data_IF_773493464962
#
_entry.id   IF_773493464962
#
_cell.length_a   1.000
_cell.length_b   1.000
_cell.length_c   1.000
_cell.angle_alpha   90.00
_cell.angle_beta   90.00
_cell.angle_gamma   90.00
#
_symmetry.space_group_name_H-M   'P 1'
#
loop_
_entity.id
_entity.type
_entity.pdbx_description
1 polymer ?
#
# COMPACT_ATOMS: atom_id res chain seq x y z
N UNK A 1 29.36 14.61 -55.98
CA UNK A 1 30.22 13.17 -55.14
C UNK A 1 29.98 14.38 -53.76
N UNK A 2 28.61 13.72 -53.49
CA UNK A 2 28.79 13.07 -52.16
C UNK A 2 29.82 12.58 -50.74
N UNK A 3 29.41 13.92 -50.02
CA UNK A 3 29.15 12.90 -48.73
C UNK A 3 28.75 14.04 -47.72
N UNK A 4 28.06 14.23 -47.18
CA UNK A 4 27.13 13.14 -46.07
C UNK A 4 27.90 13.63 -45.00
N UNK A 5 27.21 15.08 -44.24
CA UNK A 5 27.53 15.25 -42.30
C UNK A 5 26.94 14.34 -41.83
N UNK A 6 27.66 12.69 -41.49
CA UNK A 6 28.09 12.12 -40.12
C UNK A 6 27.10 13.16 -38.79
N UNK A 7 26.25 12.98 -38.53
CA UNK A 7 25.51 13.29 -37.52
C UNK A 7 26.20 12.16 -36.22
N UNK A 8 27.43 12.70 -35.40
CA UNK A 8 27.69 11.57 -34.60
C UNK A 8 26.76 11.84 -33.25
N UNK A 9 25.98 11.16 -33.03
CA UNK A 9 25.22 10.90 -31.34
C UNK A 9 26.16 10.66 -30.64
N UNK A 10 26.41 12.10 -29.79
CA UNK A 10 26.95 11.50 -28.45
C UNK A 10 26.24 10.91 -27.51
N UNK A 11 26.04 9.64 -27.77
CA UNK A 11 25.37 9.19 -26.75
C UNK A 11 26.31 8.98 -24.97
N UNK A 12 25.99 10.43 -24.43
CA UNK A 12 26.71 10.45 -23.14
C UNK A 12 25.95 9.57 -22.39
N UNK A 13 26.64 8.05 -22.03
CA UNK A 13 26.25 7.16 -20.86
C UNK A 13 27.07 7.61 -19.93
N UNK A 14 25.71 8.36 -18.94
CA UNK A 14 25.77 8.21 -17.65
C UNK A 14 25.77 6.93 -16.91
N UNK A 15 26.97 6.44 -16.77
CA UNK A 15 27.32 5.21 -16.13
C UNK A 15 27.59 6.17 -14.50
N UNK A 16 26.20 5.85 -14.52
CA UNK A 16 26.00 5.11 -12.58
C UNK A 16 26.76 5.26 -11.88
N UNK A 17 25.94 6.54 -10.90
CA UNK A 17 26.24 6.17 -9.22
C UNK A 17 24.83 6.09 -8.65
N UNK A 18 24.69 4.58 -8.59
CA UNK A 18 23.58 4.53 -7.77
C UNK A 18 23.42 3.89 -6.27
N UNK A 19 23.84 5.44 -5.97
CA UNK A 19 23.65 5.87 -4.33
C UNK A 19 21.79 5.37 -3.98
N UNK A 20 21.35 4.46 -4.00
CA UNK A 20 19.70 4.24 -3.69
C UNK A 20 20.03 4.02 -2.16
N UNK A 21 20.70 5.29 -1.75
CA UNK A 21 20.28 5.93 -0.38
C UNK A 21 18.49 5.40 -0.49
N UNK A 22 18.24 4.14 0.33
CA UNK A 22 16.83 4.11 1.02
C UNK A 22 16.60 4.89 2.06
N UNK A 23 15.21 6.00 1.56
CA UNK A 23 15.16 6.60 2.29
C UNK A 23 14.67 6.35 3.67
N UNK A 24 14.75 6.98 4.48
CA UNK A 24 14.31 6.28 5.93
C UNK A 24 13.08 5.83 6.07
N UNK A 25 12.94 4.53 6.16
CA UNK A 25 11.12 4.21 6.73
C UNK A 25 10.99 4.70 7.99
N UNK A 26 10.04 5.64 7.69
CA UNK A 26 9.68 6.48 8.95
C UNK A 26 8.45 5.79 9.63
N UNK A 27 8.45 5.23 10.59
CA UNK A 27 7.55 4.10 11.49
C UNK A 27 6.05 5.72 12.01
N UNK A 28 5.19 5.65 11.41
CA UNK A 28 4.22 6.53 11.58
C UNK A 28 2.87 5.92 12.64
N UNK A 29 2.08 5.04 12.73
CA UNK A 29 1.61 4.06 13.50
C UNK A 29 1.86 2.70 13.20
N UNK A 30 1.49 2.34 14.99
CA UNK A 30 1.76 0.67 15.08
C UNK A 30 0.80 -0.04 16.03
N UNK A 31 -0.21 -0.75 15.89
CA UNK A 31 -1.00 -1.53 16.62
C UNK A 31 -0.67 -2.13 17.53
N UNK A 32 -0.35 -1.15 19.01
CA UNK A 32 0.22 -2.11 19.94
C UNK A 32 -0.56 -2.90 20.63
N UNK A 33 -2.25 -3.36 20.68
CA UNK A 33 -2.97 -4.30 20.91
C UNK A 33 -2.04 -5.89 20.65
N UNK A 34 -2.22 -5.75 19.20
CA UNK A 34 -1.99 -7.23 18.10
C UNK A 34 -0.01 -7.64 18.35
N UNK A 35 0.60 -6.68 18.77
CA UNK A 35 2.14 -6.94 18.66
C UNK A 35 2.51 -7.99 19.73
N UNK A 36 1.48 -8.33 20.59
CA UNK A 36 1.67 -9.21 21.46
C UNK A 36 1.34 -10.86 21.09
N UNK A 37 0.78 -10.97 19.64
CA UNK A 37 0.33 -12.38 19.01
C UNK A 37 1.67 -12.36 18.27
N UNK A 38 1.91 -13.86 18.16
CA UNK A 38 3.00 -14.26 17.11
C UNK A 38 2.17 -13.72 15.63
N UNK A 39 2.90 -12.98 14.96
CA UNK A 39 2.78 -12.99 13.16
C UNK A 39 2.99 -14.57 12.85
N UNK A 40 1.66 -15.07 11.57
CA UNK A 40 2.09 -16.14 11.19
C UNK A 40 3.07 -15.97 10.34
N UNK A 41 2.47 -14.54 9.26
CA UNK A 41 3.12 -14.00 7.69
C UNK A 41 2.88 -12.95 8.21
N UNK A 42 3.78 -12.11 7.53
CA UNK A 42 3.73 -10.09 6.91
C UNK A 42 3.44 -9.87 6.03
N UNK A 43 2.83 -9.12 5.31
CA UNK A 43 2.34 -8.48 4.19
C UNK A 43 2.40 -7.02 4.29
N UNK A 44 3.48 -6.51 2.84
CA UNK A 44 3.71 -5.45 2.93
C UNK A 44 2.68 -4.98 1.51
N UNK A 45 2.09 -3.70 1.88
CA UNK A 45 1.23 -3.62 0.75
C UNK A 45 1.09 -1.70 1.11
N UNK A 46 0.70 -1.39 0.20
CA UNK A 46 0.61 0.22 -0.67
C UNK A 46 -0.86 0.57 -0.14
N UNK A 47 -0.93 2.15 0.34
CA UNK A 47 -2.37 2.36 0.87
C UNK A 47 -2.39 3.62 0.29
N UNK A 48 -3.85 3.64 -0.61
CA UNK A 48 -4.05 5.09 -1.00
C UNK A 48 -5.00 6.12 -0.07
N UNK A 49 -4.10 6.84 -0.19
CA UNK A 49 -4.08 8.18 0.71
C UNK A 49 -4.79 9.39 -0.13
N UNK A 50 -5.40 10.25 0.45
CA UNK A 50 -6.06 11.71 -0.30
C UNK A 50 -4.03 12.46 0.60
N UNK A 51 -4.21 13.53 -0.22
CA UNK A 51 -2.96 14.84 0.05
C UNK A 51 -3.11 14.91 1.32
N UNK A 52 -4.04 15.30 2.20
CA UNK A 52 -4.87 15.56 3.82
C UNK A 52 -4.59 14.58 4.65
N UNK A 53 -4.77 13.54 4.52
CA UNK A 53 -4.43 12.18 5.62
C UNK A 53 -3.06 11.95 4.95
N UNK A 54 -2.49 11.83 4.03
CA UNK A 54 -1.01 11.94 4.06
C UNK A 54 -0.09 13.05 5.23
N UNK A 55 -0.93 14.30 5.35
CA UNK A 55 -0.30 15.10 6.32
C UNK A 55 -1.11 14.50 7.99
N UNK A 56 -1.74 13.47 8.34
CA UNK A 56 -2.47 13.54 9.03
C UNK A 56 -1.25 12.26 9.85
N UNK A 57 -0.66 11.53 8.45
CA UNK A 57 -0.24 10.64 9.25
C UNK A 57 1.04 10.90 9.55
N UNK A 58 1.61 11.79 8.92
CA UNK A 58 3.22 12.90 9.24
C UNK A 58 2.63 12.98 10.52
N UNK A 59 1.86 13.92 11.19
CA UNK A 59 1.36 14.54 12.30
C UNK A 59 1.29 13.45 13.35
N UNK A 60 1.16 11.75 13.45
CA UNK A 60 0.82 10.67 13.78
C UNK A 60 -0.59 11.38 14.85
N UNK A 61 -1.82 11.90 13.91
CA UNK A 61 -2.92 11.84 14.15
C UNK A 61 -4.13 10.85 14.11
N UNK A 62 -3.45 9.50 13.61
CA UNK A 62 -4.17 8.18 13.17
C UNK A 62 -4.64 6.98 14.10
N UNK A 63 -5.72 6.30 13.52
CA UNK A 63 -5.97 5.81 15.08
C UNK A 63 -5.89 4.44 14.80
N UNK A 64 -5.27 3.26 14.27
CA UNK A 64 -5.43 2.26 13.77
C UNK A 64 -6.30 1.28 14.49
N UNK A 65 -6.28 1.32 15.90
CA UNK A 65 -6.32 0.27 17.00
C UNK A 65 -7.73 -0.92 16.52
N UNK A 66 -9.00 -0.09 15.74
CA UNK A 66 -9.79 -1.22 15.22
C UNK A 66 -9.37 -1.57 14.13
N UNK A 67 -8.81 -1.34 13.37
CA UNK A 67 -8.35 -1.33 11.83
C UNK A 67 -8.52 -2.99 11.63
N UNK A 68 -9.16 -3.59 10.55
CA UNK A 68 -9.31 -4.84 9.93
C UNK A 68 -9.50 -4.23 8.22
N UNK A 69 -8.73 -5.58 7.49
CA UNK A 69 -8.54 -5.87 5.92
C UNK A 69 -9.45 -7.18 5.85
N UNK A 70 -10.29 -6.35 4.96
CA UNK A 70 -11.06 -7.74 4.16
C UNK A 70 -10.73 -8.22 2.47
N UNK A 71 -10.37 -8.92 2.06
CA UNK A 71 -10.23 -9.41 0.96
C UNK A 71 -11.20 -10.06 -0.04
N UNK A 72 -10.65 -9.90 -1.63
CA UNK A 72 -12.10 -10.77 -1.99
C UNK A 72 -11.47 -10.95 -3.56
N UNK A 73 -10.92 -11.97 -3.79
CA UNK A 73 -10.75 -12.75 -5.16
C UNK A 73 -11.67 -12.94 -6.15
N UNK A 74 -11.96 -12.66 -7.72
CA UNK A 74 -13.12 -13.43 -8.15
C UNK A 74 -11.63 -13.30 -9.07
N UNK A 75 -11.93 -14.71 -10.22
CA UNK A 75 -11.75 -15.54 -11.57
C UNK A 75 -13.03 -15.32 -12.20
N UNK A 76 -12.95 -14.33 -13.35
CA UNK A 76 -14.23 -14.96 -14.04
C UNK A 76 -13.54 -14.70 -15.45
N UNK A 77 -13.48 -16.40 -16.66
CA UNK A 77 -13.65 -16.11 -18.02
C UNK A 77 -12.36 -15.80 -18.47
N UNK A 78 -11.38 -15.60 -17.92
CA UNK A 78 -9.90 -14.80 -17.91
C UNK A 78 -9.38 -13.78 -17.25
N UNK A 79 -10.30 -12.77 -16.64
CA UNK A 79 -9.85 -12.15 -15.88
C UNK A 79 -9.87 -12.08 -14.49
N UNK A 80 -8.92 -11.41 -13.77
CA UNK A 80 -8.74 -11.87 -12.33
C UNK A 80 -8.99 -10.79 -11.45
N UNK A 81 -9.82 -10.50 -10.56
CA UNK A 81 -10.10 -9.06 -10.20
C UNK A 81 -9.98 -9.24 -8.63
N UNK A 82 -8.27 -8.80 -7.91
CA UNK A 82 -8.43 -8.70 -6.77
C UNK A 82 -8.86 -7.25 -6.37
N UNK A 83 -9.67 -7.33 -4.87
CA UNK A 83 -9.93 -6.16 -4.27
C UNK A 83 -9.24 -6.40 -2.81
N UNK A 84 -8.64 -5.54 -2.48
CA UNK A 84 -8.41 -5.64 -0.87
C UNK A 84 -8.51 -4.14 -0.21
N UNK A 85 -9.28 -4.44 0.85
CA UNK A 85 -9.76 -3.22 1.54
C UNK A 85 -9.72 -2.97 2.89
N UNK A 86 -8.92 -2.07 3.79
CA UNK A 86 -8.94 -1.28 5.02
C UNK A 86 -9.76 -1.17 5.34
N UNK A 87 -10.56 -1.40 6.58
CA UNK A 87 -11.72 -0.83 6.99
C UNK A 87 -11.70 -0.75 8.29
N UNK A 88 -12.21 0.62 9.21
CA UNK A 88 -11.75 0.61 10.58
C UNK A 88 -10.84 1.51 10.89
N UNK A 89 -10.01 2.25 10.14
CA UNK A 89 -9.18 3.26 10.51
C UNK A 89 -9.47 4.47 10.47
N UNK A 90 -9.04 5.62 11.59
CA UNK A 90 -9.85 6.82 11.67
C UNK A 90 -8.53 7.55 11.18
N UNK A 91 -8.77 8.29 9.78
CA UNK A 91 -8.39 9.61 10.05
C UNK A 91 -8.80 10.63 10.02
N UNK A 92 -7.97 11.70 11.08
CA UNK A 92 -8.64 12.90 11.16
C UNK A 92 -8.37 13.52 9.95
N UNK A 93 -9.19 14.55 9.47
CA UNK A 93 -8.96 14.97 8.17
C UNK A 93 -8.52 16.68 8.48
N UNK A 94 -7.29 16.53 7.63
CA UNK A 94 -6.25 17.91 7.81
C UNK A 94 -7.07 19.21 7.54
N UNK A 95 -7.27 20.23 8.16
CA UNK A 95 -8.10 21.35 7.81
C UNK A 95 -9.41 21.23 7.40
N UNK A 96 -9.94 21.98 6.86
CA UNK A 96 -11.58 21.98 6.64
C UNK A 96 -11.40 21.74 4.61
N UNK A 97 -11.41 20.42 4.66
CA UNK A 97 -11.17 19.60 3.78
C UNK A 97 -11.93 18.64 3.77
N UNK A 98 -12.99 17.87 2.77
CA UNK A 98 -14.30 17.11 2.84
C UNK A 98 -13.37 15.99 2.81
N UNK A 99 -13.18 14.96 3.65
CA UNK A 99 -13.54 13.87 2.98
C UNK A 99 -14.14 12.31 4.13
N UNK A 100 -14.43 11.15 4.29
CA UNK A 100 -15.15 10.41 5.56
C UNK A 100 -13.95 10.71 6.55
N UNK A 101 -13.85 10.68 7.50
CA UNK A 101 -12.75 10.45 8.18
C UNK A 101 -12.19 8.17 8.44
N UNK A 102 -13.93 7.94 8.64
CA UNK A 102 -14.07 6.32 8.84
C UNK A 102 -14.33 5.70 7.50
N UNK A 103 -13.48 6.24 6.10
CA UNK A 103 -13.85 5.95 4.84
C UNK A 103 -13.14 4.19 4.86
N UNK A 104 -13.15 3.73 3.80
CA UNK A 104 -12.71 2.16 3.38
C UNK A 104 -11.42 2.97 2.34
N UNK A 105 -10.51 1.80 2.75
CA UNK A 105 -9.29 2.32 1.96
C UNK A 105 -8.95 1.09 1.36
N UNK A 106 -8.99 1.26 -0.32
CA UNK A 106 -7.73 0.43 -0.86
C UNK A 106 -6.37 0.14 -1.00
N UNK A 107 -6.13 -0.78 -0.66
CA UNK A 107 -4.99 -1.56 -0.42
C UNK A 107 -4.42 -1.96 -1.52
N UNK A 108 -3.24 -1.83 -1.89
CA UNK A 108 -2.17 -1.73 -3.71
C UNK A 108 -1.55 -3.27 -2.39
N UNK A 109 -1.70 -4.56 -3.56
CA UNK A 109 -0.95 -5.97 -2.90
C UNK A 109 -0.88 -6.52 -4.23
N UNK A 110 0.18 -7.51 -4.10
CA UNK A 110 0.35 -8.36 -5.36
C UNK A 110 -0.52 -9.37 -5.31
N UNK A 111 -1.12 -9.55 -6.31
CA UNK A 111 -1.87 -10.86 -6.82
C UNK A 111 -2.23 -12.22 -5.97
N UNK A 112 -0.41 -12.57 -6.01
CA UNK A 112 -0.41 -13.96 -5.37
C UNK A 112 -0.83 -13.39 -3.63
N UNK A 113 -0.33 -12.48 -3.18
CA UNK A 113 -0.50 -11.89 -1.53
C UNK A 113 -2.16 -11.76 -1.47
N UNK A 114 -2.96 -10.87 -2.40
CA UNK A 114 -4.23 -10.92 -2.25
C UNK A 114 -5.25 -12.32 -2.71
N UNK A 115 -4.86 -13.14 -3.20
CA UNK A 115 -5.20 -14.49 -3.20
C UNK A 115 -4.66 -15.51 -1.83
N UNK A 116 -3.91 -15.29 -1.52
CA UNK A 116 -3.47 -16.06 0.01
C UNK A 116 -4.36 -15.42 1.21
N UNK A 117 -4.54 -13.77 1.18
CA UNK A 117 -5.86 -13.13 1.78
C UNK A 117 -6.80 -13.99 1.91
N UNK A 118 -7.27 -13.71 0.37
CA UNK A 118 -8.75 -14.06 0.31
C UNK A 118 -9.19 -16.01 0.88
N UNK A 119 -8.38 -16.38 0.19
CA UNK A 119 -8.40 -18.01 0.71
C UNK A 119 -8.41 -17.91 2.55
N UNK A 120 -7.21 -17.37 3.45
CA UNK A 120 -7.05 -17.04 4.53
C UNK A 120 -8.37 -16.81 4.89
N UNK A 121 -8.94 -15.58 4.27
CA UNK A 121 -10.47 -15.05 4.93
C UNK A 121 -11.74 -16.63 4.73
N UNK A 122 -11.79 -16.70 3.83
CA UNK A 122 -12.07 -17.97 3.92
C UNK A 122 -12.45 -18.85 4.47
N UNK A 123 -11.14 -19.75 4.83
CA UNK A 123 -10.84 -20.70 5.70
C UNK A 123 -10.97 -20.30 7.10
N UNK A 124 -10.88 -18.92 7.69
CA UNK A 124 -10.92 -18.54 8.95
C UNK A 124 -12.31 -17.71 9.33
N UNK A 125 -13.26 -18.15 9.22
CA UNK A 125 -14.87 -17.31 9.29
C UNK A 125 -14.84 -16.28 10.40
N UNK A 126 -13.72 -15.94 11.23
CA UNK A 126 -13.88 -15.17 12.79
C UNK A 126 -12.69 -14.42 12.70
N UNK A 127 -11.58 -14.40 11.77
CA UNK A 127 -10.51 -13.49 12.37
C UNK A 127 -9.97 -13.05 10.95
N UNK A 128 -10.78 -11.59 10.60
CA UNK A 128 -10.37 -10.55 10.03
C UNK A 128 -9.32 -10.14 9.95
N UNK A 129 -8.24 -10.25 9.13
CA UNK A 129 -6.71 -9.89 9.19
C UNK A 129 -6.43 -8.58 10.06
N UNK A 130 -6.08 -8.36 10.93
CA UNK A 130 -6.04 -7.68 12.46
C UNK A 130 -4.73 -6.61 11.94
N UNK A 131 -4.21 -5.13 11.80
CA UNK A 131 -3.20 -4.67 11.53
C UNK A 131 -2.40 -4.80 13.08
#
# INVERSE_FOLDING_TARGET
MLRSACSQRRSLYFLCSRNKKTLPIINVTTNHKYVKKKAEWNVEAGIRLFGSEVRSFREKLCDISAAYVTASYQKFEGEEKCKVNLHGCVIPVWRNLYHDTRREITLLVTKKDAKRLSEYEQARVYHLVRL
#
